data_IF_142399023095
#
_entry.id   IF_142399023095
#
_cell.length_a   1.000
_cell.length_b   1.000
_cell.length_c   1.000
_cell.angle_alpha   90.00
_cell.angle_beta   90.00
_cell.angle_gamma   90.00
#
_symmetry.space_group_name_H-M   'P 1'
#
loop_
_entity.id
_entity.type
_entity.pdbx_description
1 polymer ?
#
# COMPACT_ATOMS: atom_id res chain seq x y z
N UNK A 1 -20.55 9.63 -11.18
CA UNK A 1 -20.02 8.85 -11.81
C UNK A 1 -18.25 9.50 -12.21
N UNK A 2 -17.52 10.59 -12.82
CA UNK A 2 -16.50 11.04 -13.10
C UNK A 2 -15.42 11.09 -12.15
N UNK A 3 -16.15 11.71 -10.69
CA UNK A 3 -15.11 12.22 -9.73
C UNK A 3 -14.70 10.43 -9.03
N UNK A 4 -15.87 9.77 -9.50
CA UNK A 4 -15.80 8.58 -8.41
C UNK A 4 -14.48 7.54 -9.10
N UNK A 5 -14.82 7.51 -10.26
CA UNK A 5 -13.65 6.68 -10.68
C UNK A 5 -12.23 7.12 -11.02
N UNK A 6 -12.06 7.88 -10.95
CA UNK A 6 -11.12 8.82 -10.69
C UNK A 6 -10.20 8.68 -9.30
N UNK A 7 -11.29 9.10 -8.54
CA UNK A 7 -10.80 8.71 -7.04
C UNK A 7 -10.23 7.49 -6.79
N UNK A 8 -11.28 6.22 -7.29
CA UNK A 8 -10.87 4.56 -6.96
C UNK A 8 -9.73 4.67 -7.92
N UNK A 9 -9.27 4.81 -8.96
CA UNK A 9 -8.43 4.81 -9.93
C UNK A 9 -7.31 5.60 -9.34
N UNK A 10 -7.25 6.80 -8.82
CA UNK A 10 -5.67 6.91 -7.93
C UNK A 10 -5.25 6.23 -6.23
N UNK A 11 -6.51 5.58 -5.97
CA UNK A 11 -6.53 4.78 -4.82
C UNK A 11 -5.73 3.67 -5.06
N UNK A 12 -6.20 3.02 -6.70
CA UNK A 12 -5.85 1.69 -6.91
C UNK A 12 -3.89 1.75 -7.18
N UNK A 13 -3.85 3.18 -8.47
CA UNK A 13 -2.60 3.43 -8.36
C UNK A 13 -1.58 3.34 -7.09
N UNK A 14 -2.49 4.52 -6.19
CA UNK A 14 -1.01 4.09 -4.86
C UNK A 14 -0.93 3.19 -4.51
N UNK A 15 -1.85 2.08 -4.29
CA UNK A 15 -1.52 1.02 -3.57
C UNK A 15 -0.11 0.13 -4.61
N UNK A 16 -0.27 0.10 -5.79
CA UNK A 16 0.98 0.11 -6.37
C UNK A 16 2.25 0.18 -6.42
N UNK A 17 2.07 1.79 -6.36
CA UNK A 17 2.95 2.50 -6.32
C UNK A 17 3.77 2.25 -4.50
N UNK A 18 2.88 1.50 -3.47
CA UNK A 18 3.02 1.70 -2.31
C UNK A 18 3.82 0.19 -2.01
N UNK A 19 3.07 -0.88 -3.22
CA UNK A 19 3.74 -1.96 -2.54
C UNK A 19 4.79 -1.86 -3.43
N UNK A 20 5.69 -1.24 -4.44
CA UNK A 20 6.68 -1.02 -4.91
C UNK A 20 7.66 -0.35 -4.60
N UNK A 21 7.32 0.45 -3.10
CA UNK A 21 8.76 1.29 -2.47
C UNK A 21 8.35 0.51 -1.68
N UNK A 22 7.38 -0.19 -0.73
CA UNK A 22 7.73 -1.17 0.28
C UNK A 22 8.98 -2.46 -0.23
N UNK A 23 8.27 -3.42 -0.89
CA UNK A 23 9.09 -4.12 -1.78
C UNK A 23 10.44 -3.71 -2.15
N UNK A 24 11.17 -2.69 -2.52
CA UNK A 24 12.74 -2.23 -2.96
C UNK A 24 12.87 -2.02 -1.61
N UNK A 25 12.47 -1.47 -0.39
CA UNK A 25 12.92 -1.19 0.83
C UNK A 25 13.09 -2.22 1.61
N UNK A 26 11.98 -3.33 1.43
CA UNK A 26 12.45 -4.85 2.35
C UNK A 26 13.40 -5.70 1.30
N UNK A 27 13.78 -4.99 -0.19
CA UNK A 27 14.20 -6.30 -0.76
C UNK A 27 15.46 -6.30 -1.63
N UNK A 28 15.69 -4.94 -1.86
CA UNK A 28 17.09 -4.21 -1.84
C UNK A 28 17.84 -4.11 -0.86
N UNK A 29 18.49 -5.01 -0.41
CA UNK A 29 19.73 -5.54 0.43
C UNK A 29 21.20 -6.10 -0.13
N UNK A 30 22.00 -5.77 -0.83
CA UNK A 30 22.76 -6.07 -1.31
C UNK A 30 24.17 -6.80 -0.09
N UNK A 31 23.91 -8.20 -0.73
CA UNK A 31 25.14 -9.08 -0.01
C UNK A 31 24.83 -9.93 1.43
N UNK A 32 23.63 -10.01 1.84
CA UNK A 32 22.49 -10.89 2.93
C UNK A 32 22.37 -12.16 2.00
N UNK A 33 22.84 -13.14 3.27
CA UNK A 33 21.94 -14.36 2.35
C UNK A 33 20.31 -14.55 3.27
N UNK A 34 19.63 -13.80 4.31
CA UNK A 34 18.40 -13.04 4.58
C UNK A 34 17.47 -12.33 3.57
N UNK A 35 18.33 -11.87 2.58
CA UNK A 35 17.45 -11.50 1.48
C UNK A 35 16.60 -12.09 0.63
N UNK A 36 16.21 -13.42 0.35
CA UNK A 36 15.80 -14.01 0.33
C UNK A 36 14.43 -14.64 0.91
N UNK A 37 14.34 -14.38 2.73
CA UNK A 37 13.19 -14.44 2.95
C UNK A 37 12.62 -13.36 3.26
N UNK A 38 13.36 -12.10 3.60
CA UNK A 38 12.93 -10.97 3.22
C UNK A 38 11.78 -10.45 2.10
N UNK A 39 12.78 -11.00 0.63
CA UNK A 39 11.75 -11.04 -0.38
C UNK A 39 10.75 -11.59 -0.70
N UNK A 40 10.47 -13.50 -0.15
CA UNK A 40 9.56 -13.89 -0.31
C UNK A 40 8.36 -13.33 1.03
N UNK A 41 8.93 -13.11 2.15
CA UNK A 41 8.00 -12.44 3.42
C UNK A 41 7.32 -10.86 3.10
N UNK A 42 7.69 -10.08 1.77
CA UNK A 42 7.30 -8.95 1.09
C UNK A 42 6.76 -8.94 0.31
N UNK A 43 6.48 -10.00 -0.76
CA UNK A 43 6.10 -10.75 -1.57
C UNK A 43 4.89 -11.73 -1.09
N UNK A 44 4.51 -11.80 -0.08
CA UNK A 44 3.89 -12.77 0.32
C UNK A 44 2.63 -11.30 1.57
N UNK A 45 3.17 -10.61 2.23
CA UNK A 45 2.51 -9.24 2.48
C UNK A 45 2.09 -8.28 1.66
N UNK A 46 2.35 -8.39 0.38
CA UNK A 46 2.45 -7.45 -0.64
C UNK A 46 1.38 -8.07 -1.98
N UNK A 47 0.95 -9.36 -2.04
CA UNK A 47 0.19 -9.54 -2.90
C UNK A 47 -1.28 -9.39 -2.32
N UNK A 48 -1.52 -8.97 -1.06
CA UNK A 48 -3.06 -8.62 -0.49
C UNK A 48 -2.97 -6.83 -1.04
N UNK A 49 -1.92 -6.51 -1.09
CA UNK A 49 -1.68 -4.76 -1.54
C UNK A 49 -2.60 -4.74 -3.06
N UNK A 50 -1.50 -6.00 -4.09
CA UNK A 50 -1.76 -5.72 -5.23
C UNK A 50 -3.45 -6.41 -5.51
N UNK A 51 -4.03 -6.94 -4.71
CA UNK A 51 -5.41 -7.70 -4.68
C UNK A 51 -6.41 -6.28 -4.51
N UNK A 52 -5.82 -5.20 -3.31
CA UNK A 52 -6.74 -4.66 -3.07
C UNK A 52 -6.99 -3.10 -4.34
N UNK A 53 -5.58 -3.26 -4.71
CA UNK A 53 -5.60 -2.70 -6.37
C UNK A 53 -6.37 -2.71 -7.13
N UNK A 54 -6.51 -3.92 -7.54
CA UNK A 54 -7.57 -4.52 -8.34
C UNK A 54 -8.88 -4.35 -8.12
N UNK A 55 -9.56 -4.63 -6.73
CA UNK A 55 -10.67 -4.69 -6.11
C UNK A 55 -11.00 -2.81 -6.29
N UNK A 56 -10.21 -1.74 -5.84
CA UNK A 56 -10.47 -0.94 -5.76
C UNK A 56 -10.48 -0.20 -7.60
N UNK A 57 -9.79 -0.43 -8.40
CA UNK A 57 -10.25 -0.29 -10.11
C UNK A 57 -11.34 -1.01 -10.43
N UNK A 58 -11.48 -2.34 -9.38
CA UNK A 58 -13.00 -2.83 -9.99
C UNK A 58 -14.34 -1.86 -9.69
N UNK A 59 -14.30 -1.42 -8.46
CA UNK A 59 -15.12 -0.59 -7.93
C UNK A 59 -15.33 0.70 -8.44
N UNK A 60 -13.93 1.08 -8.82
CA UNK A 60 -14.33 2.79 -10.09
C UNK A 60 -14.72 2.37 -10.94
N UNK A 61 -14.44 1.01 -11.77
CA UNK A 61 -14.94 1.04 -12.94
C UNK A 61 -16.22 0.34 -13.26
N UNK A 62 -16.63 -0.28 -12.32
CA UNK A 62 -18.05 -0.81 -12.33
C UNK A 62 -18.82 -0.58 -11.08
N UNK A 63 -18.76 0.35 -10.50
CA UNK A 63 -19.60 0.72 -9.25
C UNK A 63 -20.57 0.32 -8.98
N UNK A 64 -21.68 -0.26 -10.00
CA UNK A 64 -23.03 -0.97 -9.49
C UNK A 64 -23.17 -2.24 -9.33
N UNK A 65 -22.00 -2.92 -9.74
CA UNK A 65 -21.90 -4.57 -9.75
C UNK A 65 -20.97 -4.90 -8.31
N UNK A 66 -19.78 -3.77 -7.85
CA UNK A 66 -19.28 -4.34 -6.75
C UNK A 66 -19.64 -2.77 -5.57
N UNK A 67 -20.39 -2.17 -5.62
CA UNK A 67 -20.55 -1.79 -4.40
C UNK A 67 -20.91 -2.22 -3.31
N UNK A 68 -21.49 -3.30 -3.25
CA UNK A 68 -21.40 -4.62 -1.84
C UNK A 68 -19.69 -4.62 -1.22
N UNK A 69 -19.37 -4.93 -1.98
CA UNK A 69 -17.76 -5.44 -1.21
C UNK A 69 -17.13 -3.88 -0.94
N UNK A 70 -17.56 -2.88 -1.18
CA UNK A 70 -17.08 -1.16 -0.05
C UNK A 70 -16.72 -1.18 0.93
N UNK A 71 -17.56 -2.04 2.22
CA UNK A 71 -16.74 -2.54 3.24
C UNK A 71 -15.53 -3.23 3.72
N UNK A 72 -15.61 -4.13 2.46
CA UNK A 72 -14.54 -5.43 2.47
C UNK A 72 -13.32 -4.56 2.03
N UNK A 73 -13.42 -3.65 1.11
CA UNK A 73 -12.34 -3.09 0.28
C UNK A 73 -11.83 -1.44 1.50
N UNK A 74 -12.92 -1.41 3.12
CA UNK A 74 -12.26 -0.30 3.70
C UNK A 74 -11.62 -1.74 4.80
N UNK A 75 -12.18 -2.33 5.12
CA UNK A 75 -11.37 -3.86 6.20
C UNK A 75 -10.35 -3.71 5.33
N UNK A 76 -9.61 -4.03 4.23
CA UNK A 76 -8.95 -4.64 3.55
C UNK A 76 -7.75 -3.14 3.77
N UNK A 77 -8.37 -1.83 3.31
CA UNK A 77 -7.42 -0.99 3.27
C UNK A 77 -7.25 -0.55 4.66
N UNK A 78 -7.53 -0.53 5.66
CA UNK A 78 -7.25 -0.81 7.09
C UNK A 78 -6.06 -2.09 7.32
N UNK A 79 -6.16 -3.33 7.20
CA UNK A 79 -5.27 -4.08 7.41
C UNK A 79 -4.36 -3.73 6.25
N UNK A 80 -3.95 -3.22 5.68
CA UNK A 80 -2.62 -2.47 4.77
C UNK A 80 -2.06 -1.94 5.52
N UNK A 81 -2.54 -1.52 6.46
CA UNK A 81 -1.45 -0.29 7.29
C UNK A 81 -0.36 -1.46 7.99
N UNK A 82 -0.74 -2.58 8.26
CA UNK A 82 -0.05 -3.34 8.86
C UNK A 82 1.56 -3.11 8.21
N UNK A 83 2.10 -3.96 7.24
CA UNK A 83 3.24 -3.63 6.72
C UNK A 83 3.91 -2.32 7.08
N UNK A 84 3.17 -0.86 6.60
CA UNK A 84 3.85 -0.03 7.08
C UNK A 84 4.06 0.63 8.45
N UNK A 85 3.54 0.05 9.37
CA UNK A 85 3.47 -0.29 10.63
C UNK A 85 4.49 -0.89 11.44
N UNK A 86 4.53 -1.88 11.00
CA UNK A 86 5.42 -3.05 10.98
C UNK A 86 7.12 -2.57 10.90
N UNK A 87 7.30 -2.12 9.69
CA UNK A 87 8.68 -1.33 9.09
C UNK A 87 8.92 0.14 9.84
N UNK A 88 8.19 0.35 10.38
CA UNK A 88 8.23 1.41 11.20
C UNK A 88 8.79 1.20 12.94
N UNK A 89 7.83 -0.07 13.37
CA UNK A 89 8.27 -0.68 14.56
C UNK A 89 9.52 -1.17 15.07
N UNK A 90 9.86 -2.34 13.79
CA UNK A 90 10.55 -3.52 13.62
C UNK A 90 11.91 -2.50 13.64
N UNK A 91 11.54 -1.29 12.89
CA UNK A 91 12.99 -0.58 12.21
C UNK A 91 13.74 -1.42 10.86
N UNK A 92 14.01 -0.61 10.52
CA UNK A 92 14.89 -1.10 8.57
C UNK A 92 16.12 -1.17 9.29
N UNK A 93 16.56 -2.95 9.36
CA UNK A 93 17.86 -2.69 9.80
C UNK A 93 18.77 -2.34 9.05
N UNK A 94 20.02 -1.52 9.75
CA UNK A 94 20.68 -0.63 8.55
C UNK A 94 21.84 -1.71 7.92
N UNK A 95 21.95 -1.73 6.80
CA UNK A 95 22.95 -2.38 6.01
C UNK A 95 24.08 -1.76 6.07
N UNK A 96 25.34 -2.06 6.36
CA UNK A 96 26.78 -1.54 6.45
C UNK A 96 26.96 -1.54 5.11
N UNK A 97 26.31 -1.75 4.16
CA UNK A 97 26.55 -1.18 2.77
C UNK A 97 25.85 -0.02 2.06
N UNK A 98 25.48 0.55 3.24
CA UNK A 98 24.78 1.73 2.61
C UNK A 98 25.83 3.01 2.54
N UNK A 99 26.11 3.33 1.16
CA UNK A 99 27.41 4.27 0.90
C UNK A 99 26.58 5.57 1.26
N UNK A 100 25.24 5.84 1.54
CA UNK A 100 24.91 7.04 1.24
C UNK A 100 24.12 7.55 2.06
N UNK A 101 24.10 8.24 3.03
CA UNK A 101 22.82 8.75 4.17
C UNK A 101 21.74 9.18 4.22
N UNK A 102 21.85 9.34 2.70
CA UNK A 102 20.44 10.08 1.85
C UNK A 102 19.34 9.02 1.68
N UNK A 103 20.11 7.90 1.36
CA UNK A 103 19.33 6.60 0.63
C UNK A 103 18.95 5.95 2.58
N UNK A 104 19.85 5.97 3.49
CA UNK A 104 18.95 5.52 4.59
C UNK A 104 17.87 6.52 5.27
N UNK A 105 18.33 7.94 5.21
CA UNK A 105 16.89 8.66 4.91
C UNK A 105 15.62 8.47 4.64
N UNK A 106 15.91 8.29 2.90
CA UNK A 106 14.85 7.61 2.54
C UNK A 106 13.96 6.39 2.86
N UNK A 107 15.41 5.19 3.15
CA UNK A 107 14.24 4.05 3.69
C UNK A 107 13.36 4.64 5.19
N UNK A 108 14.35 5.39 5.73
CA UNK A 108 13.65 5.94 7.10
C UNK A 108 12.66 6.48 7.21
N UNK A 109 11.99 7.13 5.98
CA UNK A 109 11.19 8.29 5.98
C UNK A 109 9.90 7.66 5.21
N UNK A 110 10.20 6.78 4.39
CA UNK A 110 9.21 6.19 3.30
C UNK A 110 8.16 5.24 3.45
N UNK A 111 8.51 4.67 4.86
CA UNK A 111 7.40 3.84 5.59
C UNK A 111 6.39 4.90 6.14
N UNK A 112 7.07 6.17 6.76
CA UNK A 112 5.83 7.25 7.75
C UNK A 112 5.09 7.74 6.64
N UNK A 113 6.16 8.06 5.16
CA UNK A 113 4.88 8.72 3.84
C UNK A 113 3.72 8.18 3.96
N UNK A 114 4.19 6.36 3.60
CA UNK A 114 3.30 5.26 3.30
C UNK A 114 2.12 5.56 4.65
N UNK A 115 2.44 5.70 5.51
CA UNK A 115 1.16 5.58 6.35
C UNK A 115 0.66 7.00 6.45
N UNK A 116 0.91 8.36 6.21
CA UNK A 116 0.62 9.42 6.07
C UNK A 116 -0.56 9.88 4.42
N UNK A 117 0.25 9.05 3.24
CA UNK A 117 -0.86 8.94 2.47
C UNK A 117 -1.82 7.76 2.68
N UNK A 118 -1.66 6.96 2.83
CA UNK A 118 -2.53 5.54 3.61
C UNK A 118 -3.85 6.23 4.74
N UNK A 119 -3.42 6.92 5.47
CA UNK A 119 -4.57 7.88 6.42
C UNK A 119 -5.53 8.51 5.44
N UNK A 120 -4.36 9.27 5.18
CA UNK A 120 -5.87 9.58 3.85
C UNK A 120 -6.67 9.14 3.34
N UNK A 121 -5.73 8.57 2.03
CA UNK A 121 -6.79 7.83 1.53
C UNK A 121 -8.09 6.95 2.05
N UNK A 122 -7.77 6.36 3.54
CA UNK A 122 -8.49 5.53 3.88
C UNK A 122 -9.72 6.43 4.84
N UNK A 123 -9.28 8.05 5.55
CA UNK A 123 -10.45 8.88 5.39
C UNK A 123 -11.21 8.91 4.20
N UNK A 124 -11.02 9.38 3.00
CA UNK A 124 -11.46 9.60 2.09
C UNK A 124 -12.43 8.50 1.33
N UNK A 125 -11.97 7.02 1.67
CA UNK A 125 -12.88 6.04 1.48
C UNK A 125 -13.90 5.57 2.52
N UNK A 126 -13.64 6.00 3.41
CA UNK A 126 -14.51 5.67 5.07
C UNK A 126 -15.71 7.31 4.32
N UNK A 127 -15.33 8.53 4.36
CA UNK A 127 -16.06 9.13 3.70
C UNK A 127 -17.27 8.75 2.61
N UNK A 128 -16.34 8.27 1.56
CA UNK A 128 -17.46 7.76 0.54
C UNK A 128 -18.58 6.90 0.95
N UNK A 129 -19.37 7.30 -0.32
CA UNK A 129 -20.72 7.00 0.07
C UNK A 129 -20.85 6.22 -1.67
N UNK A 130 -20.95 4.79 -2.40
CA UNK A 130 -21.70 4.59 -3.06
C UNK A 130 -23.33 4.98 -3.39
N UNK A 131 -23.52 5.81 -3.55
CA UNK A 131 -25.14 6.20 -3.69
C UNK A 131 -25.58 5.26 -5.22
N UNK A 132 -26.36 4.13 -4.97
CA UNK A 132 -27.21 4.17 -6.29
C UNK A 132 -27.97 4.46 -6.68
N UNK A 133 -28.17 5.48 -8.03
CA UNK A 133 -28.93 5.88 -8.66
C UNK A 133 -29.85 4.71 -8.82
N UNK A 134 -31.32 4.35 -8.59
CA UNK A 134 -32.69 3.22 -8.81
C UNK A 134 -32.66 2.99 -10.24
#
# INVERSE_FOLDING_TARGET
MGREKLFFAVCAAWEVVRFAALFAILTVQPGTAGAAVYTVTALWFGSGQLALAAAMAMLGFFPERYRCYLPLVRLAKLLSFGPAILAVTSGIPVSLDMVSPAAYLVRAVTPLAVLGVDSLLFFFLLSYRITGEE
#
